data_IF_281633059742
#
_entry.id   IF_281633059742
#
_cell.length_a   1.000
_cell.length_b   1.000
_cell.length_c   1.000
_cell.angle_alpha   90.00
_cell.angle_beta   90.00
_cell.angle_gamma   90.00
#
_symmetry.space_group_name_H-M   'P 1'
#
loop_
_entity.id
_entity.type
_entity.pdbx_description
1 polymer ?
#
# COMPACT_ATOMS: atom_id res chain seq x y z
N UNK A 1 13.91 4.83 9.95
CA UNK A 1 12.87 6.52 8.59
C UNK A 1 13.50 7.18 8.81
N UNK A 2 13.24 8.34 8.29
CA UNK A 2 13.72 9.80 7.67
C UNK A 2 13.06 10.66 8.32
N UNK A 3 12.59 11.63 9.18
CA UNK A 3 11.83 12.81 9.41
C UNK A 3 12.69 13.81 8.65
N UNK A 4 12.17 14.58 7.26
CA UNK A 4 12.42 15.50 7.09
C UNK A 4 11.68 16.79 6.95
N UNK A 5 11.71 17.81 7.26
CA UNK A 5 11.05 19.15 7.42
C UNK A 5 11.36 20.33 6.65
N UNK A 6 10.50 20.51 5.90
CA UNK A 6 11.34 21.87 5.08
C UNK A 6 11.06 23.57 5.94
N UNK A 7 11.84 24.03 5.39
CA UNK A 7 11.89 25.27 5.95
C UNK A 7 10.22 26.18 6.29
N UNK A 8 9.52 25.74 5.63
CA UNK A 8 8.31 26.21 6.22
C UNK A 8 7.48 25.08 6.12
N UNK A 9 8.04 24.64 7.25
CA UNK A 9 7.08 23.52 8.01
C UNK A 9 6.26 23.81 9.19
N UNK A 10 5.14 24.08 9.79
CA UNK A 10 4.70 24.36 10.75
C UNK A 10 5.03 23.35 11.83
N UNK A 11 4.65 23.94 13.33
CA UNK A 11 5.04 22.88 14.19
C UNK A 11 3.78 21.52 14.54
N UNK A 12 3.04 22.23 14.01
CA UNK A 12 1.84 20.86 13.80
C UNK A 12 1.67 20.36 12.43
N UNK A 13 2.40 20.26 11.96
CA UNK A 13 3.24 19.54 10.59
C UNK A 13 4.31 18.55 10.95
N UNK A 14 5.03 19.09 11.41
CA UNK A 14 5.87 18.37 12.53
C UNK A 14 5.79 17.78 13.77
N UNK A 15 4.80 17.67 14.32
CA UNK A 15 4.11 17.31 15.30
C UNK A 15 3.50 15.82 14.74
N UNK A 16 2.66 16.03 14.10
CA UNK A 16 1.63 15.01 13.07
C UNK A 16 2.32 14.07 12.46
N UNK A 17 3.77 14.82 11.66
CA UNK A 17 4.42 13.51 11.05
C UNK A 17 5.12 13.09 11.94
N UNK A 18 5.65 13.49 13.46
CA UNK A 18 6.76 12.22 14.31
C UNK A 18 5.28 11.60 15.02
N UNK A 19 4.01 11.85 15.61
CA UNK A 19 3.06 11.20 15.68
C UNK A 19 3.14 9.79 14.49
N UNK A 20 2.67 10.27 13.22
CA UNK A 20 2.81 9.03 11.86
C UNK A 20 3.77 8.32 12.50
N UNK A 21 5.27 8.44 12.26
CA UNK A 21 6.56 7.77 12.22
C UNK A 21 6.46 6.93 13.49
N UNK A 22 5.59 6.97 15.02
CA UNK A 22 5.88 6.48 15.94
C UNK A 22 4.94 5.56 16.36
N UNK A 23 4.14 5.52 15.47
CA UNK A 23 2.94 4.79 15.47
C UNK A 23 3.45 3.67 14.41
N UNK A 24 4.21 4.21 13.21
CA UNK A 24 5.04 2.89 12.15
C UNK A 24 5.99 2.56 12.84
N UNK A 25 6.70 2.92 13.77
CA UNK A 25 8.04 2.37 14.59
C UNK A 25 7.46 1.18 15.52
N UNK A 26 6.68 1.52 16.29
CA UNK A 26 5.90 0.76 17.32
C UNK A 26 5.19 -0.55 16.20
N UNK A 27 4.70 -0.29 15.18
CA UNK A 27 4.26 -1.76 14.34
C UNK A 27 5.07 -2.18 13.87
N UNK A 28 6.30 -1.43 13.76
CA UNK A 28 7.74 -2.29 13.50
C UNK A 28 8.74 -3.02 14.45
N UNK A 29 7.81 -2.95 15.61
CA UNK A 29 8.29 -3.57 17.13
C UNK A 29 9.83 -3.21 17.46
N UNK A 30 9.82 -1.93 17.43
CA UNK A 30 11.31 -1.52 17.55
C UNK A 30 12.20 -1.61 16.50
N UNK A 31 12.35 -2.39 15.50
CA UNK A 31 13.34 -2.82 14.84
C UNK A 31 13.81 -1.91 14.07
N UNK A 32 13.41 -0.64 13.87
CA UNK A 32 13.89 0.56 13.34
C UNK A 32 14.11 1.41 13.91
N UNK A 33 15.24 2.29 13.71
CA UNK A 33 15.51 3.28 13.70
C UNK A 33 14.72 4.98 13.45
N UNK A 34 14.59 5.38 14.00
CA UNK A 34 14.15 7.30 13.75
C UNK A 34 15.43 8.22 13.28
N UNK A 35 15.40 9.03 12.19
CA UNK A 35 16.37 9.86 12.39
C UNK A 35 15.94 11.44 11.75
N UNK A 36 15.82 12.27 12.21
CA UNK A 36 15.42 13.68 11.95
C UNK A 36 16.24 14.75 11.24
N UNK A 37 16.06 15.02 10.72
CA UNK A 37 16.89 16.36 9.79
C UNK A 37 15.79 17.39 9.49
N UNK A 38 16.46 19.04 9.74
CA UNK A 38 15.73 20.43 9.43
C UNK A 38 16.20 20.63 7.69
N UNK A 39 15.98 21.34 7.04
CA UNK A 39 16.07 22.10 5.80
C UNK A 39 17.35 22.72 5.90
N UNK A 40 17.52 23.06 7.28
CA UNK A 40 18.77 23.70 7.35
C UNK A 40 20.08 23.08 7.49
N UNK A 41 19.67 21.54 7.98
CA UNK A 41 20.91 20.27 8.72
C UNK A 41 21.28 20.16 6.94
N UNK A 42 20.48 20.24 6.24
CA UNK A 42 21.17 19.71 4.91
C UNK A 42 21.56 20.63 4.14
N UNK A 43 22.41 21.76 4.76
CA UNK A 43 23.37 22.19 3.89
C UNK A 43 24.87 21.91 3.98
N UNK A 44 25.11 20.96 4.75
CA UNK A 44 26.41 20.31 4.69
C UNK A 44 25.70 18.48 4.21
N UNK A 45 26.67 18.02 3.76
CA UNK A 45 26.89 16.39 3.16
C UNK A 45 26.79 15.84 4.74
N UNK A 46 25.54 14.98 4.41
CA UNK A 46 24.64 13.89 5.49
C UNK A 46 24.40 12.93 5.11
N UNK A 47 24.11 11.61 5.76
CA UNK A 47 24.38 10.55 5.46
C UNK A 47 22.80 10.19 4.20
N UNK A 48 21.16 11.60 4.86
CA UNK A 48 20.41 11.45 4.13
C UNK A 48 20.56 12.14 2.78
N UNK A 49 21.22 13.11 2.38
CA UNK A 49 21.92 13.88 1.34
C UNK A 49 22.24 12.57 -0.06
N UNK A 50 23.09 12.14 0.67
CA UNK A 50 23.68 10.68 0.25
C UNK A 50 23.01 9.57 -0.70
N UNK A 51 21.65 9.48 0.26
CA UNK A 51 21.00 8.46 -0.19
C UNK A 51 19.82 8.96 -1.49
N UNK A 52 19.79 10.42 -1.85
CA UNK A 52 18.98 10.85 -2.65
C UNK A 52 20.20 11.09 -3.81
N UNK A 53 19.79 11.37 -5.29
CA UNK A 53 20.19 11.46 -6.81
C UNK A 53 19.74 12.85 -6.93
N UNK A 54 20.75 13.81 -7.49
CA UNK A 54 20.68 14.95 -7.84
C UNK A 54 19.79 14.39 -9.24
N UNK A 55 19.35 13.57 -10.13
CA UNK A 55 19.09 13.44 -11.19
C UNK A 55 17.29 13.82 -11.18
N UNK A 56 16.87 14.84 -12.23
CA UNK A 56 15.75 15.53 -12.53
C UNK A 56 14.89 14.26 -12.18
N UNK A 57 14.02 14.17 -11.51
CA UNK A 57 12.76 13.24 -11.14
C UNK A 57 11.69 13.74 -12.08
N UNK A 58 10.57 12.77 -12.88
CA UNK A 58 10.13 13.43 -13.76
C UNK A 58 8.90 14.14 -12.60
N UNK A 59 8.00 14.82 -12.44
CA UNK A 59 6.81 15.30 -11.93
C UNK A 59 6.08 14.19 -11.77
N UNK A 60 5.96 13.56 -10.46
CA UNK A 60 4.88 12.82 -10.12
C UNK A 60 3.93 13.20 -10.19
N UNK A 61 2.79 12.41 -11.64
CA UNK A 61 2.05 12.79 -12.09
C UNK A 61 0.97 13.24 -11.07
N UNK A 62 -0.13 14.21 -11.84
CA UNK A 62 -1.35 14.76 -10.43
C UNK A 62 -1.75 13.41 -10.29
N UNK A 63 -1.95 13.52 -8.54
CA UNK A 63 -3.17 12.17 -8.37
C UNK A 63 -3.77 12.30 -9.01
N UNK A 64 -5.03 11.31 -9.81
CA UNK A 64 -6.04 11.16 -10.63
C UNK A 64 -7.20 11.97 -9.77
N UNK A 65 -7.90 12.89 -10.50
CA UNK A 65 -9.31 13.54 -9.37
C UNK A 65 -10.03 12.75 -8.79
N UNK A 66 -9.95 11.34 -9.48
CA UNK A 66 -10.29 10.34 -8.50
C UNK A 66 -10.09 9.63 -9.16
N UNK A 67 -9.33 8.18 -7.87
CA UNK A 67 -9.09 7.07 -8.42
C UNK A 67 -10.06 6.16 -7.77
N UNK A 68 -10.63 5.31 -8.97
CA UNK A 68 -11.58 4.42 -8.50
C UNK A 68 -11.32 2.86 -7.59
N UNK A 69 -11.59 2.63 -6.81
CA UNK A 69 -11.30 1.48 -6.51
C UNK A 69 -11.69 0.12 -6.92
N UNK A 70 -11.27 -0.93 -6.87
CA UNK A 70 -11.60 -2.14 -7.46
C UNK A 70 -11.28 -3.46 -6.46
N UNK A 71 -12.32 -3.87 -6.37
CA UNK A 71 -12.87 -5.58 -5.53
C UNK A 71 -12.37 -6.50 -6.72
N UNK A 72 -11.44 -7.60 -6.81
CA UNK A 72 -11.38 -8.54 -7.84
C UNK A 72 -11.05 -9.87 -6.52
N UNK A 73 -11.45 -11.19 -7.25
CA UNK A 73 -11.18 -11.89 -6.89
C UNK A 73 -10.48 -13.34 -7.27
N UNK A 74 -9.37 -14.20 -7.50
CA UNK A 74 -8.77 -14.91 -8.42
C UNK A 74 -9.22 -16.25 -7.44
N UNK A 75 -9.77 -16.92 -8.33
CA UNK A 75 -10.49 -18.02 -8.19
C UNK A 75 -10.01 -19.51 -9.02
N UNK A 76 -9.80 -20.34 -9.21
CA UNK A 76 -9.55 -21.63 -9.96
C UNK A 76 -10.67 -22.71 -10.03
N UNK A 77 -11.81 -22.63 -9.52
CA UNK A 77 -13.14 -22.90 -9.75
C UNK A 77 -13.63 -23.66 -10.68
N UNK A 78 -13.03 -22.37 -12.22
CA UNK A 78 -13.25 -22.60 -13.57
C UNK A 78 -11.94 -24.02 -14.24
N UNK A 79 -11.26 -24.63 -13.62
CA UNK A 79 -10.13 -25.02 -13.92
C UNK A 79 -9.49 -24.47 -14.13
N UNK A 80 -8.98 -23.84 -14.41
CA UNK A 80 -8.32 -22.25 -14.90
C UNK A 80 -8.31 -21.48 -13.56
N UNK A 81 -7.03 -20.91 -13.06
CA UNK A 81 -7.07 -19.86 -12.24
C UNK A 81 -7.32 -18.65 -12.95
N UNK A 82 -8.18 -17.33 -12.47
CA UNK A 82 -8.98 -16.41 -12.95
C UNK A 82 -9.16 -15.30 -12.33
N UNK A 83 -8.78 -14.34 -12.86
CA UNK A 83 -9.18 -12.84 -11.76
C UNK A 83 -10.41 -12.42 -12.51
N UNK A 84 -11.41 -12.27 -11.65
CA UNK A 84 -12.79 -11.60 -11.78
C UNK A 84 -13.06 -10.81 -11.20
N UNK A 85 -13.12 -9.68 -11.74
CA UNK A 85 -13.49 -8.52 -11.09
C UNK A 85 -15.08 -8.47 -10.34
N UNK A 86 -15.57 -8.21 -9.10
CA UNK A 86 -16.23 -8.34 -8.09
C UNK A 86 -17.17 -7.07 -7.97
N UNK A 87 -16.68 -5.79 -7.89
CA UNK A 87 -16.72 -4.57 -7.82
C UNK A 87 -15.94 -3.24 -7.63
N UNK A 88 -16.35 -2.12 -8.22
CA UNK A 88 -15.54 -1.11 -8.99
C UNK A 88 -16.33 0.07 -8.05
N UNK A 89 -15.49 1.12 -7.85
CA UNK A 89 -15.52 2.45 -6.79
C UNK A 89 -15.91 2.03 -5.45
N UNK A 90 -17.00 1.50 -4.72
CA UNK A 90 -17.32 1.58 -3.70
C UNK A 90 -16.77 0.29 -3.24
N UNK A 91 -16.19 -0.20 -2.37
CA UNK A 91 -15.83 -1.63 -1.91
C UNK A 91 -16.05 -1.78 -0.28
N UNK A 92 -16.34 -2.82 -0.45
CA UNK A 92 -17.27 -3.03 0.75
C UNK A 92 -16.68 -4.74 1.27
N UNK A 93 -16.10 -4.84 2.85
CA UNK A 93 -15.85 -6.12 3.30
C UNK A 93 -16.74 -7.50 3.29
N UNK A 94 -17.91 -7.28 2.83
CA UNK A 94 -19.15 -8.17 2.26
C UNK A 94 -19.39 -8.95 0.84
N UNK A 95 -18.08 -7.97 -0.15
CA UNK A 95 -17.64 -8.22 -1.33
C UNK A 95 -16.48 -9.55 -1.47
N UNK A 96 -16.29 -9.71 -0.01
CA UNK A 96 -14.33 -10.72 0.19
C UNK A 96 -15.43 -11.67 0.05
N UNK A 97 -14.81 -12.90 -0.90
CA UNK A 97 -14.84 -14.43 -1.03
C UNK A 97 -14.18 -14.97 -0.19
N UNK A 98 -14.82 -15.64 0.69
CA UNK A 98 -14.21 -16.25 1.73
C UNK A 98 -13.30 -17.76 1.49
N UNK A 99 -13.73 -18.41 0.20
CA UNK A 99 -13.27 -18.76 -0.64
C UNK A 99 -12.12 -19.07 -1.49
N UNK A 100 -12.19 -18.19 -2.25
CA UNK A 100 -10.66 -17.31 -2.64
C UNK A 100 -9.75 -16.29 -2.57
N UNK A 101 -8.84 -15.86 -3.40
CA UNK A 101 -7.84 -15.03 -2.86
C UNK A 101 -8.13 -13.52 -3.68
N UNK A 102 -8.59 -12.65 -2.57
CA UNK A 102 -9.41 -11.11 -3.09
C UNK A 102 -7.99 -10.27 -3.11
N UNK A 103 -8.40 -9.78 -4.14
CA UNK A 103 -7.39 -8.01 -4.85
C UNK A 103 -8.10 -7.35 -4.44
N UNK A 104 -7.87 -5.99 -3.55
CA UNK A 104 -8.29 -5.43 -3.48
C UNK A 104 -7.50 -4.00 -4.16
N UNK A 105 -7.40 -3.14 -4.93
CA UNK A 105 -6.64 -2.22 -5.74
C UNK A 105 -7.11 -0.95 -5.21
N UNK A 106 -6.38 0.00 -4.82
CA UNK A 106 -6.76 1.16 -4.16
C UNK A 106 -5.60 2.49 -4.77
N UNK A 107 -5.77 3.31 -4.14
CA UNK A 107 -4.83 4.14 -4.87
C UNK A 107 -3.44 4.05 -3.91
N UNK A 108 -3.67 3.82 -2.57
CA UNK A 108 -1.92 3.64 -2.12
C UNK A 108 -1.59 2.16 -1.63
N UNK A 109 -2.16 1.26 -2.62
CA UNK A 109 -1.87 -0.05 -2.97
C UNK A 109 -2.74 -1.21 -3.25
N UNK A 110 -2.47 -2.41 -3.60
CA UNK A 110 -2.74 -3.36 -4.04
C UNK A 110 -2.76 -4.47 -3.09
N UNK A 111 -3.75 -4.99 -1.82
CA UNK A 111 -3.99 -5.49 -0.95
C UNK A 111 -4.81 -7.01 -1.57
N UNK A 112 -3.70 -8.07 -1.22
CA UNK A 112 -4.18 -9.81 -1.59
C UNK A 112 -4.58 -9.93 -0.19
N UNK A 113 -5.78 -10.11 0.24
CA UNK A 113 -6.72 -10.75 1.25
C UNK A 113 -6.45 -12.39 0.61
N UNK A 114 -5.70 -13.04 1.30
CA UNK A 114 -6.27 -14.66 1.46
C UNK A 114 -6.97 -15.65 2.32
N UNK A 115 -8.33 -15.19 1.45
CA UNK A 115 -9.60 -16.43 2.25
C UNK A 115 -9.30 -17.26 3.25
N UNK A 116 -10.13 -17.77 4.14
CA UNK A 116 -10.00 -18.84 5.05
C UNK A 116 -9.77 -20.41 4.13
N UNK A 117 -10.49 -20.33 3.75
CA UNK A 117 -10.34 -21.64 2.31
C UNK A 117 -9.76 -21.70 1.51
N UNK A 118 -9.10 -20.50 0.97
CA UNK A 118 -8.60 -20.40 -0.45
C UNK A 118 -7.69 -21.96 -0.86
N UNK A 119 -8.00 -22.00 -1.99
CA UNK A 119 -7.27 -22.92 -2.65
C UNK A 119 -5.76 -22.82 -2.24
N UNK A 120 -4.69 -23.96 -2.50
CA UNK A 120 -3.62 -24.25 -2.50
C UNK A 120 -3.04 -23.47 -3.70
N UNK A 121 -3.65 -23.54 -4.98
CA UNK A 121 -3.14 -23.23 -6.53
C UNK A 121 -3.77 -21.18 -6.67
N UNK A 122 -4.46 -20.66 -5.72
CA UNK A 122 -4.28 -19.48 -5.55
C UNK A 122 -3.88 -18.74 -5.08
N UNK A 123 -3.51 -19.16 -3.80
CA UNK A 123 -2.41 -19.08 -2.97
C UNK A 123 -1.41 -19.08 -3.20
N UNK A 124 -0.67 -19.92 -4.13
CA UNK A 124 0.01 -20.26 -4.93
C UNK A 124 0.74 -18.91 -6.30
N UNK A 125 -0.51 -19.17 -7.01
CA UNK A 125 -0.57 -17.94 -8.12
C UNK A 125 -0.87 -16.68 -7.59
N UNK A 126 -0.88 -16.40 -6.39
CA UNK A 126 -1.77 -14.95 -6.05
C UNK A 126 -0.84 -13.49 -6.61
N UNK A 127 0.40 -14.03 -6.25
CA UNK A 127 1.59 -12.97 -6.38
C UNK A 127 2.35 -12.40 -8.00
N UNK A 128 2.15 -13.82 -8.60
CA UNK A 128 2.33 -14.05 -10.42
C UNK A 128 1.22 -12.99 -10.84
N UNK A 129 -0.01 -13.40 -10.55
CA UNK A 129 -1.32 -13.01 -10.99
C UNK A 129 -1.43 -11.40 -10.43
N UNK A 130 -0.80 -10.92 -8.95
CA UNK A 130 -0.91 -9.47 -9.26
C UNK A 130 -0.24 -8.85 -9.49
N UNK A 131 1.62 -9.56 -9.93
CA UNK A 131 2.70 -8.68 -10.84
C UNK A 131 1.58 -8.37 -11.98
N UNK A 132 1.34 -9.58 -12.68
CA UNK A 132 0.39 -9.11 -13.84
C UNK A 132 -0.43 -8.37 -13.68
N UNK A 133 -1.36 -8.09 -13.10
CA UNK A 133 -2.45 -7.14 -12.99
C UNK A 133 -1.88 -5.55 -12.99
N UNK A 134 -0.72 -5.48 -12.45
CA UNK A 134 -0.26 -4.44 -12.09
C UNK A 134 0.71 -3.64 -13.19
N UNK A 135 1.46 -4.71 -13.91
CA UNK A 135 1.63 -3.81 -15.47
C UNK A 135 0.77 -3.51 -16.16
N UNK A 136 -0.45 -4.62 -16.28
CA UNK A 136 -1.31 -4.11 -17.16
C UNK A 136 -2.19 -3.41 -16.79
N UNK A 137 -2.29 -2.60 -15.55
CA UNK A 137 -2.59 -1.29 -15.20
C UNK A 137 -1.62 -0.18 -14.94
N UNK A 138 -0.68 -0.57 -15.92
CA UNK A 138 0.65 0.45 -16.00
C UNK A 138 1.38 1.25 -14.81
N UNK A 139 1.17 0.19 -13.43
CA UNK A 139 1.56 0.52 -12.29
C UNK A 139 2.18 -0.28 -11.46
N UNK A 140 3.84 -1.11 -12.04
CA UNK A 140 4.32 -1.92 -12.02
C UNK A 140 5.02 -1.68 -10.60
N UNK A 141 5.36 -0.66 -9.68
CA UNK A 141 5.87 -0.06 -8.92
C UNK A 141 5.25 0.35 -7.27
N UNK A 142 3.98 0.01 -7.30
CA UNK A 142 2.69 -0.29 -6.80
C UNK A 142 3.25 -1.15 -5.23
N UNK A 143 2.91 -0.91 -4.42
CA UNK A 143 3.04 -1.53 -3.29
C UNK A 143 2.16 -2.74 -3.14
N UNK A 144 2.50 -3.76 -2.84
CA UNK A 144 1.77 -5.14 -2.80
C UNK A 144 1.86 -5.31 -1.40
N UNK A 145 0.72 -5.66 -0.73
CA UNK A 145 0.68 -6.27 0.59
C UNK A 145 -0.70 -7.46 0.83
N UNK A 146 0.35 -8.40 1.02
CA UNK A 146 -0.21 -9.80 1.56
C UNK A 146 -0.89 -10.27 2.67
N UNK A 147 -1.98 -10.28 2.89
CA UNK A 147 -2.70 -10.23 3.92
C UNK A 147 -3.56 -12.20 4.38
N UNK A 148 -3.26 -12.57 5.23
CA UNK A 148 -4.27 -13.92 5.58
C UNK A 148 -5.28 -13.36 6.74
N UNK A 149 -6.31 -14.58 6.11
CA UNK A 149 -7.58 -14.46 7.26
C UNK A 149 -7.38 -14.33 8.98
N UNK A 150 -7.46 -13.45 9.25
CA UNK A 150 -7.29 -13.15 10.69
C UNK A 150 -5.61 -12.45 11.17
N UNK A 151 -5.69 -11.63 9.96
CA UNK A 151 -3.97 -10.96 9.94
C UNK A 151 -4.53 -9.22 10.15
N UNK A 152 -4.09 -8.62 11.16
CA UNK A 152 -4.54 -7.39 11.16
C UNK A 152 -3.50 -6.72 10.71
N UNK A 153 -4.26 -5.55 10.05
CA UNK A 153 -3.79 -4.70 9.21
C UNK A 153 -4.03 -3.46 9.11
N UNK A 154 -3.52 -2.41 10.12
CA UNK A 154 -4.34 -0.75 10.07
C UNK A 154 -4.89 -0.07 8.51
N UNK A 155 -3.72 -0.95 7.50
CA UNK A 155 -4.15 0.09 6.31
C UNK A 155 -4.83 -1.00 5.35
N UNK A 156 -4.71 -1.87 5.45
CA UNK A 156 -6.08 -2.48 4.62
C UNK A 156 -7.59 -2.28 6.15
N UNK A 157 -7.64 -1.84 7.00
CA UNK A 157 -8.81 -1.87 8.06
C UNK A 157 -9.29 -0.15 7.27
N UNK A 158 -8.54 0.36 6.78
CA UNK A 158 -8.95 1.98 6.33
C UNK A 158 -9.40 2.40 5.42
N UNK A 159 -9.40 0.89 4.11
CA UNK A 159 -9.66 1.41 2.92
C UNK A 159 -11.16 1.03 2.72
N UNK A 160 -11.89 0.61 3.20
CA UNK A 160 -13.29 0.22 3.52
C UNK A 160 -14.02 1.21 3.28
N UNK A 161 -15.27 0.66 2.46
CA UNK A 161 -16.61 2.20 2.25
C UNK A 161 -17.60 2.06 3.16
N UNK A 162 -17.93 0.75 4.28
CA UNK A 162 -18.56 -0.01 4.80
C UNK A 162 -19.29 1.44 5.68
N UNK A 163 -18.69 2.40 5.99
CA UNK A 163 -19.13 3.32 7.23
C UNK A 163 -19.75 4.91 6.42
N UNK A 164 -19.76 5.07 5.04
CA UNK A 164 -20.01 5.86 4.12
C UNK A 164 -21.64 6.27 3.33
#
# INVERSE_FOLDING_TARGET
MLQWNGSSCSDEERSAASKHINNFLGRRKGKLIREFYDEEDLLSFNPFTSLLSDEPVDPLPNPPKAFEKALLRLSDDSGALKLIPVCRGRISHAGLEPTDVNFVDTIDGLFIYVGPTASKREREGAWSEARKYLSNMQRPYMSVHFLKAGQKSYEFDEIWDDYE
#
